data_IF_441930497566
#
_entry.id   IF_441930497566
#
_cell.length_a   1.000
_cell.length_b   1.000
_cell.length_c   1.000
_cell.angle_alpha   90.00
_cell.angle_beta   90.00
_cell.angle_gamma   90.00
#
_symmetry.space_group_name_H-M   'P 1'
#
loop_
_entity.id
_entity.type
_entity.pdbx_description
1 polymer ?
#
# COMPACT_ATOMS: atom_id res chain seq x y z
N UNK A 1 29.00 -3.17 -13.24
CA UNK A 1 28.68 -3.51 -13.31
C UNK A 1 27.74 -3.70 -12.52
N UNK A 2 27.94 -3.63 -12.21
CA UNK A 2 27.51 -4.21 -11.60
C UNK A 2 26.45 -4.84 -11.36
N UNK A 3 26.32 -4.83 -11.42
CA UNK A 3 25.48 -4.99 -11.47
C UNK A 3 24.78 -5.33 -10.55
N UNK A 4 24.86 -4.75 -10.19
CA UNK A 4 23.67 -5.30 -9.12
C UNK A 4 22.59 -5.12 -9.38
N UNK A 5 21.95 -5.43 -9.49
CA UNK A 5 20.95 -5.45 -10.43
C UNK A 5 19.75 -4.75 -9.60
N UNK A 6 18.73 -4.24 -10.95
CA UNK A 6 18.09 -3.22 -10.37
C UNK A 6 17.06 -4.04 -10.60
N UNK A 7 16.53 -4.46 -9.05
CA UNK A 7 15.30 -5.26 -8.68
C UNK A 7 14.35 -4.34 -8.89
N UNK A 8 13.18 -4.64 -9.43
CA UNK A 8 11.94 -4.51 -9.71
C UNK A 8 11.13 -4.68 -8.30
N UNK A 9 10.66 -3.35 -7.84
CA UNK A 9 9.72 -4.02 -6.58
C UNK A 9 8.66 -3.24 -6.06
N UNK A 10 7.32 -4.11 -6.41
CA UNK A 10 6.15 -3.52 -6.21
C UNK A 10 5.42 -3.63 -4.68
N UNK A 11 4.93 -2.75 -4.37
CA UNK A 11 4.02 -3.06 -2.92
C UNK A 11 2.53 -3.75 -2.97
N UNK A 12 1.91 -4.21 -2.19
CA UNK A 12 0.68 -4.13 -2.42
C UNK A 12 0.56 -3.85 -0.57
N UNK A 13 -0.31 -2.92 -0.75
CA UNK A 13 -0.59 -2.59 0.92
C UNK A 13 -2.49 -3.05 1.06
N UNK A 14 -2.90 -3.96 1.59
CA UNK A 14 -4.11 -4.36 1.73
C UNK A 14 -5.11 -3.24 2.51
N UNK A 15 -6.06 -2.83 2.02
CA UNK A 15 -6.57 -1.56 2.88
C UNK A 15 -8.64 -1.84 2.56
N UNK A 16 -8.57 -3.45 2.18
CA UNK A 16 -10.12 -3.50 1.85
C UNK A 16 -10.61 -4.25 2.92
N UNK A 17 -9.99 -4.67 3.78
CA UNK A 17 -10.69 -5.62 4.55
C UNK A 17 -12.17 -4.79 5.20
N UNK A 18 -13.07 -5.96 5.39
CA UNK A 18 -14.35 -5.43 5.81
C UNK A 18 -14.38 -5.28 7.92
N UNK A 19 -14.10 -5.98 8.32
CA UNK A 19 -13.93 -5.55 9.78
C UNK A 19 -13.07 -4.91 10.47
N UNK A 20 -12.49 -4.50 10.49
CA UNK A 20 -11.55 -3.75 11.13
C UNK A 20 -11.66 -1.75 11.30
N UNK A 21 -13.62 -1.66 11.73
CA UNK A 21 -13.90 -0.34 12.29
C UNK A 21 -13.34 -0.29 13.75
N UNK A 22 -13.21 0.52 14.37
CA UNK A 22 -13.24 1.18 15.94
C UNK A 22 -14.05 1.87 16.20
N UNK A 23 -15.16 0.98 17.06
CA UNK A 23 -15.94 1.89 17.29
C UNK A 23 -17.08 3.13 16.62
N UNK A 24 -17.30 2.80 15.73
CA UNK A 24 -17.52 3.78 14.59
C UNK A 24 -17.59 3.15 13.11
N UNK A 25 -18.04 4.12 12.34
CA UNK A 25 -17.86 3.75 10.72
C UNK A 25 -16.70 3.82 10.18
N UNK A 26 -15.93 4.43 10.81
CA UNK A 26 -14.49 4.92 10.27
C UNK A 26 -13.35 3.40 10.25
N UNK A 27 -12.97 3.18 8.99
CA UNK A 27 -12.17 1.78 8.89
C UNK A 27 -10.67 2.52 9.72
N UNK A 28 -10.25 1.54 10.16
CA UNK A 28 -9.15 1.41 11.12
C UNK A 28 -8.17 2.46 10.40
N UNK A 29 -7.70 1.88 9.19
CA UNK A 29 -6.63 2.53 7.94
C UNK A 29 -7.05 3.94 8.07
N UNK A 30 -7.68 5.03 8.17
CA UNK A 30 -8.09 5.77 7.84
C UNK A 30 -8.23 6.96 8.84
N UNK A 31 -8.15 5.76 10.42
CA UNK A 31 -8.01 7.24 11.18
C UNK A 31 -6.60 8.07 11.91
N UNK A 32 -6.55 8.81 12.34
CA UNK A 32 -4.96 9.84 12.16
C UNK A 32 -4.10 9.09 12.92
N UNK A 33 -2.84 9.38 12.82
CA UNK A 33 -1.74 8.76 13.05
C UNK A 33 -0.61 9.84 12.76
N UNK A 34 0.04 10.48 13.35
CA UNK A 34 1.48 11.23 13.39
C UNK A 34 0.42 12.65 12.68
N UNK A 35 1.60 12.86 11.13
CA UNK A 35 0.72 14.19 10.92
C UNK A 35 -0.23 13.63 9.70
N UNK A 36 -0.24 11.56 9.60
CA UNK A 36 -1.28 11.60 8.68
C UNK A 36 -2.53 10.67 8.58
N UNK A 37 -2.50 9.26 8.78
CA UNK A 37 -3.27 8.16 8.90
C UNK A 37 -2.69 7.34 9.02
N UNK A 38 -3.18 6.19 9.60
CA UNK A 38 -2.43 4.80 9.96
C UNK A 38 -2.24 4.23 8.78
N UNK A 39 -3.14 4.55 7.34
CA UNK A 39 -2.36 4.13 6.10
C UNK A 39 -1.24 5.09 5.68
N UNK A 40 -1.57 6.01 5.98
CA UNK A 40 0.10 6.95 5.02
C UNK A 40 1.27 6.79 5.74
N UNK A 41 0.94 6.26 7.30
CA UNK A 41 2.27 5.67 7.98
C UNK A 41 2.75 4.34 7.05
N UNK A 42 1.90 3.39 7.38
CA UNK A 42 2.37 2.28 6.35
C UNK A 42 2.91 2.26 5.26
N UNK A 43 2.20 3.15 4.12
CA UNK A 43 3.00 3.66 3.10
C UNK A 43 4.30 4.03 3.03
N UNK A 44 4.27 5.08 4.14
CA UNK A 44 5.56 5.94 4.22
C UNK A 44 6.58 5.28 4.53
N UNK A 45 6.83 3.94 5.45
CA UNK A 45 7.74 3.36 6.00
C UNK A 45 8.52 2.30 4.64
N UNK A 46 7.52 2.17 3.70
CA UNK A 46 7.97 1.00 2.21
C UNK A 46 8.45 2.49 1.35
N UNK A 47 8.00 3.49 1.41
CA UNK A 47 8.31 4.48 0.24
C UNK A 47 9.70 4.67 0.71
N UNK A 48 9.55 5.33 1.80
CA UNK A 48 10.90 6.03 2.54
C UNK A 48 12.05 4.72 2.50
N UNK A 49 12.17 3.96 3.00
CA UNK A 49 12.82 2.88 3.11
C UNK A 49 13.13 1.32 1.69
N UNK A 50 12.43 1.47 0.84
CA UNK A 50 12.60 0.79 -0.03
C UNK A 50 12.38 1.72 -1.31
N UNK A 51 12.90 0.93 -2.43
CA UNK A 51 13.02 1.35 -3.58
C UNK A 51 12.07 1.47 -4.87
N UNK A 52 10.81 1.47 -4.10
CA UNK A 52 9.21 0.92 -4.78
C UNK A 52 9.23 1.64 -5.69
N UNK A 53 8.75 1.15 -7.03
CA UNK A 53 8.87 1.12 -8.38
C UNK A 53 6.89 1.72 -8.49
N UNK A 54 6.32 0.71 -7.68
CA UNK A 54 4.56 0.66 -7.50
C UNK A 54 4.42 0.32 -6.45
N UNK A 55 2.95 1.15 -6.22
CA UNK A 55 2.26 0.95 -4.97
C UNK A 55 1.41 0.83 -5.27
N UNK A 56 0.89 -0.40 -5.00
CA UNK A 56 -0.86 -0.84 -4.91
C UNK A 56 -1.83 -1.02 -3.72
N UNK A 57 -2.42 -0.09 -3.74
CA UNK A 57 -3.17 -0.14 -2.68
C UNK A 57 -4.66 -0.48 -2.98
N UNK A 58 -5.13 -1.95 -2.29
CA UNK A 58 -6.52 -2.57 -2.15
C UNK A 58 -7.03 -1.58 -1.22
N UNK A 59 -8.74 -1.42 -1.69
CA UNK A 59 -9.39 -0.69 -1.28
C UNK A 59 -10.82 -0.96 -1.51
N UNK A 60 -11.78 -0.83 -0.34
CA UNK A 60 -13.34 -1.61 -0.19
C UNK A 60 -13.97 -0.30 -1.59
N UNK A 61 -14.92 -1.24 -2.05
CA UNK A 61 -15.83 -0.83 -2.96
C UNK A 61 -15.92 0.93 -2.81
N UNK A 62 -15.84 1.58 -4.06
CA UNK A 62 -16.29 3.19 -4.27
C UNK A 62 -15.69 3.86 -3.07
N UNK A 63 -14.74 3.41 -2.19
CA UNK A 63 -13.56 4.13 -1.78
C UNK A 63 -12.22 4.16 -2.41
N UNK A 64 -12.10 4.67 -3.33
CA UNK A 64 -11.31 4.94 -4.03
C UNK A 64 -10.39 6.19 -3.65
N UNK A 65 -11.25 7.46 -3.98
CA UNK A 65 -11.18 8.63 -3.20
C UNK A 65 -11.05 9.13 -1.68
N UNK A 66 -11.35 8.15 -0.78
CA UNK A 66 -11.27 8.50 0.47
C UNK A 66 -9.83 7.90 0.52
N UNK A 67 -9.60 6.85 -0.11
CA UNK A 67 -7.79 5.73 0.30
C UNK A 67 -6.86 6.55 -0.38
N UNK A 68 -7.34 7.81 -1.04
CA UNK A 68 -6.19 8.32 -1.78
C UNK A 68 -5.96 9.66 -1.06
N UNK A 69 -7.47 9.85 -0.45
CA UNK A 69 -7.17 11.39 0.77
C UNK A 69 -6.33 10.94 1.98
N UNK A 70 -6.91 9.56 2.10
CA UNK A 70 -5.97 8.87 3.53
C UNK A 70 -4.77 8.94 3.57
N UNK A 71 -4.56 8.74 2.06
CA UNK A 71 -2.37 8.34 1.93
C UNK A 71 -1.87 9.57 2.01
N UNK A 72 -3.15 11.16 1.56
CA UNK A 72 -1.94 12.07 0.92
C UNK A 72 -2.16 12.96 2.06
N UNK A 73 -3.18 12.71 3.50
CA UNK A 73 -2.71 13.78 4.42
C UNK A 73 -1.64 13.97 4.90
N UNK A 74 -0.42 13.30 4.58
CA UNK A 74 0.66 13.65 5.27
C UNK A 74 1.56 13.70 3.84
N UNK A 75 1.92 15.39 4.22
CA UNK A 75 2.48 15.38 2.88
C UNK A 75 3.96 15.25 2.60
N UNK A 76 4.59 14.64 3.38
CA UNK A 76 5.52 13.76 3.04
C UNK A 76 5.43 12.88 2.27
N UNK A 77 4.03 11.81 2.79
CA UNK A 77 3.79 10.71 1.57
C UNK A 77 3.49 11.71 0.08
N UNK A 78 2.60 12.09 -0.27
CA UNK A 78 2.33 13.17 -1.00
C UNK A 78 3.65 12.97 -1.80
N UNK A 79 5.03 13.57 -1.35
CA UNK A 79 5.85 14.11 -2.03
C UNK A 79 6.66 13.27 -2.17
N UNK A 80 6.93 11.54 -1.74
CA UNK A 80 7.46 10.70 -1.83
C UNK A 80 6.48 10.05 -3.26
N UNK A 81 5.80 9.75 -2.95
CA UNK A 81 4.78 8.86 -4.01
C UNK A 81 4.84 9.80 -5.63
N UNK A 82 5.54 10.99 -5.90
CA UNK A 82 6.26 11.55 -6.87
C UNK A 82 6.79 10.74 -7.31
N UNK A 83 8.03 9.33 -6.81
CA UNK A 83 8.73 9.08 -7.71
C UNK A 83 8.54 7.34 -7.46
N UNK A 84 6.95 7.07 -7.38
CA UNK A 84 6.66 5.90 -6.99
C UNK A 84 5.16 5.62 -8.03
N UNK A 85 5.04 4.92 -9.08
CA UNK A 85 4.03 4.56 -9.54
C UNK A 85 3.04 3.97 -8.43
N UNK A 86 1.57 4.72 -8.39
CA UNK A 86 0.61 4.43 -7.18
C UNK A 86 -0.49 4.08 -8.15
N UNK A 87 -1.09 2.94 -7.77
CA UNK A 87 -2.56 2.30 -7.97
C UNK A 87 -3.83 1.99 -7.24
N UNK A 88 -4.59 2.64 -7.07
CA UNK A 88 -5.69 2.35 -6.09
C UNK A 88 -6.59 1.24 -6.43
N UNK A 89 -6.67 0.38 -6.43
CA UNK A 89 -8.07 -0.77 -7.10
C UNK A 89 -8.99 -1.34 -5.82
N UNK A 90 -10.12 -1.73 -6.16
CA UNK A 90 -10.55 -2.37 -5.38
C UNK A 90 -10.10 -3.80 -4.71
N UNK A 91 -10.23 -4.15 -3.91
CA UNK A 91 -10.30 -5.22 -3.36
C UNK A 91 -11.47 -5.89 -3.24
N UNK A 92 -11.05 -7.16 -2.33
CA UNK A 92 -12.14 -8.24 -2.72
C UNK A 92 -12.59 -8.13 -0.67
N UNK A 93 -13.60 -9.24 -0.17
CA UNK A 93 -14.36 -8.85 0.80
C UNK A 93 -13.35 -10.09 1.84
N UNK A 94 -12.13 -10.75 1.37
CA UNK A 94 -10.98 -11.41 2.41
C UNK A 94 -10.00 -10.55 1.57
N UNK A 95 -8.70 -11.12 2.84
CA UNK A 95 -7.21 -10.96 2.35
C UNK A 95 -7.39 -11.39 1.19
N UNK A 96 -7.28 -12.57 1.25
CA UNK A 96 -7.29 -13.31 0.18
C UNK A 96 -7.24 -12.75 -0.98
N UNK A 97 -8.39 -12.16 -1.78
CA UNK A 97 -9.10 -11.96 -2.54
C UNK A 97 -8.26 -10.64 -3.18
N UNK A 98 -8.26 -9.70 -1.80
CA UNK A 98 -7.64 -8.57 -1.88
C UNK A 98 -6.26 -8.40 -2.41
N UNK A 99 -4.90 -9.33 -1.85
CA UNK A 99 -4.29 -9.74 -2.34
C UNK A 99 -4.06 -10.25 -3.86
N UNK A 100 -5.23 -11.08 -4.54
CA UNK A 100 -5.02 -11.38 -5.61
C UNK A 100 -5.77 -10.40 -6.30
N UNK A 101 -6.42 -9.54 -6.21
CA UNK A 101 -6.78 -8.29 -7.30
C UNK A 101 -5.49 -7.48 -7.32
N UNK A 102 -4.57 -7.38 -6.23
CA UNK A 102 -2.97 -6.70 -5.86
C UNK A 102 -2.17 -6.90 -6.81
N UNK A 103 -2.13 -8.10 -6.67
CA UNK A 103 -1.22 -9.04 -7.49
C UNK A 103 -1.55 -8.73 -9.25
N UNK A 104 -2.99 -9.31 -9.45
CA UNK A 104 -3.73 -8.71 -10.94
C UNK A 104 -3.26 -7.03 -11.09
N UNK A 105 -2.91 -5.81 -10.45
CA UNK A 105 -2.90 -5.02 -10.47
C UNK A 105 -1.33 -4.74 -10.84
N UNK A 106 -0.51 -5.29 -10.18
CA UNK A 106 0.65 -5.37 -10.09
C UNK A 106 1.23 -6.06 -11.65
N UNK A 107 0.57 -7.42 -12.14
CA UNK A 107 0.85 -8.07 -13.49
C UNK A 107 0.59 -6.86 -14.43
N UNK A 108 -0.29 -6.13 -14.51
CA UNK A 108 -1.47 -5.20 -15.47
C UNK A 108 0.15 -3.78 -15.68
N UNK A 109 0.12 -3.22 -14.37
CA UNK A 109 0.69 -1.93 -14.18
C UNK A 109 2.35 -2.47 -14.23
N UNK A 110 2.94 -3.10 -14.01
CA UNK A 110 4.21 -3.23 -13.46
C UNK A 110 4.88 -4.70 -14.21
N UNK A 111 4.42 -5.66 -15.47
CA UNK A 111 4.46 -6.98 -15.18
C UNK A 111 6.46 -6.99 -15.18
N UNK A 112 7.10 -6.38 -15.51
CA UNK A 112 8.72 -7.14 -15.22
C UNK A 112 9.15 -6.53 -13.59
N UNK A 113 7.79 -6.95 -12.67
CA UNK A 113 8.09 -6.69 -11.51
C UNK A 113 9.13 -7.93 -11.02
N UNK A 114 10.04 -8.26 -10.05
CA UNK A 114 10.51 -9.19 -9.84
C UNK A 114 10.82 -9.54 -8.05
N UNK A 115 10.02 -8.61 -7.45
CA UNK A 115 9.74 -9.03 -5.88
C UNK A 115 8.31 -7.74 -5.69
N UNK A 116 7.66 -8.77 -5.00
CA UNK A 116 6.19 -7.83 -4.63
C UNK A 116 6.20 -8.16 -3.13
N UNK A 117 6.16 -7.30 -2.02
CA UNK A 117 5.69 -7.01 -0.85
C UNK A 117 4.47 -7.14 -0.63
N UNK A 118 3.75 -7.18 0.26
CA UNK A 118 2.19 -7.44 0.78
C UNK A 118 2.20 -7.03 2.12
N UNK A 119 1.46 -6.22 2.42
CA UNK A 119 1.77 -4.96 3.42
C UNK A 119 0.17 -5.37 4.18
N UNK A 120 -0.59 -5.17 5.41
CA UNK A 120 -1.60 -4.62 6.17
C UNK A 120 -2.12 -3.26 6.32
N UNK A 121 -2.98 -2.90 5.73
CA UNK A 121 -2.81 -1.38 5.89
C UNK A 121 -3.51 -0.72 6.88
N UNK A 122 -3.58 -1.92 7.79
CA UNK A 122 -3.81 -1.32 9.26
C UNK A 122 -2.74 -1.38 9.87
N UNK A 123 -1.83 -1.58 9.91
CA UNK A 123 -0.31 -2.00 10.59
C UNK A 123 0.50 -0.95 10.22
N UNK A 124 0.71 0.10 10.90
CA UNK A 124 1.55 1.44 10.69
C UNK A 124 2.81 1.27 10.63
N UNK A 125 3.43 0.07 11.70
CA UNK A 125 4.70 0.14 12.02
C UNK A 125 5.34 -1.21 11.02
N UNK A 126 5.98 -1.26 10.02
CA UNK A 126 6.64 -2.17 9.45
C UNK A 126 7.75 -2.85 10.00
N UNK A 127 7.67 -4.16 10.38
CA UNK A 127 8.66 -4.76 11.20
C UNK A 127 9.83 -4.96 9.61
N UNK A 128 11.18 -5.41 10.90
CA UNK A 128 12.12 -4.83 9.70
C UNK A 128 12.19 -6.42 8.78
N UNK A 129 11.58 -7.55 9.45
CA UNK A 129 11.40 -8.70 8.81
C UNK A 129 10.75 -8.44 7.66
N UNK A 130 11.11 -7.64 6.82
CA UNK A 130 10.37 -8.25 5.50
C UNK A 130 10.30 -9.51 4.80
N UNK A 131 9.38 -9.88 4.46
CA UNK A 131 9.30 -10.93 3.73
C UNK A 131 9.77 -11.13 2.21
N UNK A 132 10.92 -11.91 2.07
CA UNK A 132 11.31 -11.47 0.53
C UNK A 132 10.63 -12.73 -0.41
N UNK A 133 10.29 -12.99 -1.07
CA UNK A 133 9.51 -14.18 -1.83
C UNK A 133 9.33 -14.32 -2.77
#
# INVERSE_FOLDING_TARGET
MTSKQNITLSVIITAAGSSNRMGGSTKKEYLPLNKGTILSESAKAFLKNLNCSLLVITTPSNKENQTLEALKTDCEVEELLKNTKLCITEGGSTRQESVFKGLLAVKEQLPQTDVVLIHDGARPFVSEQIVKD
#
